data_IF_329087922841
#
_entry.id   IF_329087922841
#
_cell.length_a   1.000
_cell.length_b   1.000
_cell.length_c   1.000
_cell.angle_alpha   90.00
_cell.angle_beta   90.00
_cell.angle_gamma   90.00
#
_symmetry.space_group_name_H-M   'P 1'
#
loop_
_entity.id
_entity.type
_entity.pdbx_description
1 polymer ?
#
# COMPACT_ATOMS: atom_id res chain seq x y z
N UNK A 1 25.70 -34.74 -8.56
CA UNK A 1 24.27 -35.00 -8.16
C UNK A 1 23.91 -34.26 -6.72
N UNK A 2 24.66 -34.15 -5.92
CA UNK A 2 24.03 -32.75 -4.85
C UNK A 2 23.86 -31.83 -4.81
N UNK A 3 24.93 -31.36 -6.33
CA UNK A 3 24.79 -29.40 -6.52
C UNK A 3 23.37 -29.57 -7.03
N UNK A 4 23.08 -30.59 -7.93
CA UNK A 4 22.02 -30.10 -9.07
C UNK A 4 20.69 -30.49 -7.80
N UNK A 5 20.66 -31.44 -6.65
CA UNK A 5 19.84 -31.03 -5.69
C UNK A 5 19.40 -30.25 -4.84
N UNK A 6 20.30 -29.53 -4.70
CA UNK A 6 20.41 -28.43 -3.76
C UNK A 6 20.06 -27.26 -4.57
N UNK A 7 20.31 -27.35 -5.85
CA UNK A 7 19.90 -25.78 -6.53
C UNK A 7 18.42 -26.13 -6.99
N UNK A 8 17.67 -27.03 -7.44
CA UNK A 8 16.50 -27.07 -7.60
C UNK A 8 15.81 -27.06 -6.12
N UNK A 9 16.17 -27.82 -5.01
CA UNK A 9 15.88 -27.11 -3.77
C UNK A 9 15.93 -25.70 -3.09
N UNK A 10 17.14 -25.07 -3.81
CA UNK A 10 16.54 -23.86 -3.53
C UNK A 10 15.72 -22.40 -4.38
N UNK A 11 15.68 -23.29 -5.71
CA UNK A 11 14.88 -22.36 -6.44
C UNK A 11 13.17 -23.06 -6.42
N UNK A 12 12.93 -23.99 -5.66
CA UNK A 12 11.53 -24.50 -5.18
C UNK A 12 11.36 -23.64 -4.09
N UNK A 13 12.39 -23.60 -3.00
CA UNK A 13 12.16 -22.47 -1.72
C UNK A 13 11.53 -20.91 -2.26
N UNK A 14 12.85 -20.53 -2.95
CA UNK A 14 12.80 -19.02 -3.48
C UNK A 14 11.27 -19.12 -4.07
N UNK A 15 10.84 -20.07 -4.92
CA UNK A 15 9.31 -19.77 -5.57
C UNK A 15 8.07 -19.98 -4.61
N UNK A 16 8.14 -20.40 -3.70
CA UNK A 16 7.46 -20.46 -2.16
C UNK A 16 7.66 -19.36 -1.76
N UNK A 17 8.81 -19.14 -1.48
CA UNK A 17 9.12 -17.21 -0.78
C UNK A 17 8.04 -16.50 -1.66
N UNK A 18 8.58 -16.38 -3.15
CA UNK A 18 8.05 -15.24 -3.46
C UNK A 18 5.87 -15.63 -3.61
N UNK A 19 5.90 -16.42 -3.45
CA UNK A 19 4.41 -16.82 -3.30
C UNK A 19 3.86 -16.11 -2.49
N UNK A 20 4.66 -16.95 -0.93
CA UNK A 20 3.71 -16.53 -0.19
C UNK A 20 4.11 -15.16 0.05
N UNK A 21 4.58 -13.63 -0.14
CA UNK A 21 5.03 -13.00 -0.09
C UNK A 21 4.31 -12.06 -1.06
N UNK A 22 3.93 -12.72 -2.17
CA UNK A 22 3.04 -11.50 -3.11
C UNK A 22 1.38 -12.09 -2.71
N UNK A 23 1.00 -13.12 -2.13
CA UNK A 23 -0.27 -13.34 -1.25
C UNK A 23 -0.22 -12.26 0.07
N UNK A 24 0.82 -12.30 1.32
CA UNK A 24 0.91 -11.09 1.88
C UNK A 24 0.59 -10.01 1.26
N UNK A 25 1.56 -9.34 0.56
CA UNK A 25 1.06 -7.54 -0.45
C UNK A 25 -0.04 -7.71 -0.27
N UNK A 26 -0.95 -8.96 -1.30
CA UNK A 26 -2.25 -9.11 -1.83
C UNK A 26 -3.02 -8.40 -0.52
N UNK A 27 -2.92 -9.42 0.55
CA UNK A 27 -4.12 -9.19 1.51
C UNK A 27 -3.34 -7.87 2.64
N UNK A 28 -2.44 -7.52 2.74
CA UNK A 28 -1.76 -6.74 3.23
C UNK A 28 -2.29 -5.13 3.05
N UNK A 29 -1.43 -4.82 1.84
CA UNK A 29 -1.42 -3.77 1.19
C UNK A 29 -2.32 -3.51 -0.26
N UNK A 30 -2.87 -4.37 -0.42
CA UNK A 30 -3.64 -4.40 -2.07
C UNK A 30 -3.35 -4.49 -2.61
N UNK A 31 -1.74 -4.76 -3.09
CA UNK A 31 -1.15 -4.57 -4.24
C UNK A 31 -0.24 -5.90 -4.22
N UNK A 32 -0.22 -6.06 -5.67
CA UNK A 32 0.44 -7.12 -6.46
C UNK A 32 2.10 -7.26 -6.71
N UNK A 33 2.94 -6.14 -6.30
CA UNK A 33 4.15 -6.46 -6.24
C UNK A 33 4.78 -6.13 -5.08
N UNK A 34 5.13 -7.83 -4.56
CA UNK A 34 5.63 -7.69 -3.16
C UNK A 34 6.90 -6.90 -3.15
N UNK A 35 7.89 -6.57 -4.36
CA UNK A 35 9.04 -6.41 -4.35
C UNK A 35 8.75 -4.63 -4.08
N UNK A 36 7.91 -3.98 -4.69
CA UNK A 36 7.61 -2.47 -3.99
C UNK A 36 6.74 -2.58 -2.99
N UNK A 37 5.99 -3.47 -2.41
CA UNK A 37 5.75 -3.30 -1.16
C UNK A 37 7.21 -2.89 0.15
N UNK A 38 7.83 -4.03 -0.10
CA UNK A 38 8.81 -4.38 0.52
C UNK A 38 10.05 -2.76 1.03
N UNK A 39 10.11 -2.74 -0.74
CA UNK A 39 11.25 -1.49 -0.75
C UNK A 39 10.58 -0.21 0.12
N UNK A 40 8.78 0.07 -0.24
CA UNK A 40 7.97 1.07 0.64
C UNK A 40 8.33 0.83 2.29
N UNK A 41 7.97 -0.30 2.60
CA UNK A 41 7.95 -0.48 3.87
C UNK A 41 9.72 0.09 4.31
N UNK A 42 10.58 -0.31 3.51
CA UNK A 42 11.89 -0.13 4.38
C UNK A 42 12.60 1.57 4.51
N UNK A 43 11.71 2.12 3.25
CA UNK A 43 12.17 3.33 3.18
C UNK A 43 11.38 4.45 4.36
N UNK A 44 9.45 3.47 4.39
CA UNK A 44 9.12 4.32 5.40
C UNK A 44 9.67 4.29 6.90
N UNK A 45 9.78 2.77 7.27
CA UNK A 45 10.64 2.60 8.32
C UNK A 45 11.96 3.17 9.05
N UNK A 46 12.84 2.77 7.84
CA UNK A 46 14.48 3.47 8.04
C UNK A 46 14.98 4.74 7.56
N UNK A 47 14.39 5.15 6.66
CA UNK A 47 14.43 6.39 6.17
C UNK A 47 13.43 8.01 6.60
N UNK A 48 13.73 8.97 6.43
CA UNK A 48 13.16 10.06 6.69
C UNK A 48 12.00 10.69 5.99
N UNK A 49 11.51 9.81 5.28
CA UNK A 49 10.28 10.23 4.00
C UNK A 49 9.27 9.74 4.88
N UNK A 50 8.32 10.99 4.48
CA UNK A 50 7.09 11.40 4.70
C UNK A 50 6.35 9.95 4.20
N UNK A 51 6.30 10.00 3.23
CA UNK A 51 5.42 8.79 2.38
C UNK A 51 6.38 8.27 1.46
N UNK A 52 5.45 6.97 0.84
CA UNK A 52 6.17 6.68 -0.68
C UNK A 52 5.21 5.94 -1.30
N UNK A 53 4.55 5.96 -2.62
CA UNK A 53 3.66 5.44 -3.67
C UNK A 53 4.11 4.60 -4.27
N UNK A 54 2.91 3.12 -3.79
CA UNK A 54 4.08 2.02 -3.65
C UNK A 54 3.04 1.15 -5.18
N UNK A 55 2.26 1.28 -5.93
CA UNK A 55 1.41 1.39 -7.09
C UNK A 55 0.44 2.26 -7.17
N UNK A 56 0.00 2.63 -8.62
CA UNK A 56 -0.35 3.45 -9.57
C UNK A 56 -1.73 2.95 -9.60
N UNK A 57 -2.02 1.52 -10.43
CA UNK A 57 -2.15 0.64 -11.25
C UNK A 57 -2.62 -0.58 -10.90
N UNK A 58 -3.82 -1.14 -10.22
CA UNK A 58 -5.30 -0.80 -10.48
C UNK A 58 -5.82 0.24 -9.80
N UNK A 59 -5.34 0.41 -8.27
CA UNK A 59 -5.44 1.01 -7.76
C UNK A 59 -4.18 1.94 -7.06
N UNK A 60 -4.40 3.03 -6.51
CA UNK A 60 -3.33 3.89 -6.14
C UNK A 60 -3.12 3.33 -4.66
N UNK A 61 -1.72 2.97 -4.11
CA UNK A 61 -1.87 2.58 -2.84
C UNK A 61 -0.33 3.65 -2.17
N UNK A 62 -0.22 4.23 -0.98
CA UNK A 62 0.65 5.14 -0.18
C UNK A 62 0.75 4.49 0.59
N UNK A 63 2.38 4.10 1.24
CA UNK A 63 2.62 3.93 2.81
C UNK A 63 3.09 5.37 3.12
N UNK A 64 2.87 5.59 4.00
CA UNK A 64 3.36 7.02 4.94
C UNK A 64 3.52 6.32 6.28
N UNK A 65 4.40 7.57 6.85
CA UNK A 65 4.63 7.41 8.47
C UNK A 65 3.18 7.54 9.22
N UNK A 66 3.06 6.84 10.39
CA UNK A 66 1.21 7.54 10.96
C UNK A 66 1.26 9.29 10.69
N UNK A 67 1.47 9.23 11.64
CA UNK A 67 1.66 10.39 11.96
C UNK A 67 1.26 12.17 10.36
N UNK A 68 1.83 11.42 9.78
CA UNK A 68 1.75 12.00 7.93
C UNK A 68 0.39 11.89 7.62
N UNK A 69 -0.41 11.19 7.55
CA UNK A 69 -1.57 10.27 6.87
C UNK A 69 -2.50 11.80 6.95
N UNK A 70 -3.08 12.49 7.63
CA UNK A 70 -3.85 14.05 7.46
C UNK A 70 -3.40 14.42 6.78
N UNK A 71 -1.76 14.56 6.91
CA UNK A 71 -1.41 15.87 6.17
C UNK A 71 -1.11 15.37 4.61
N UNK A 72 -0.95 14.28 4.19
CA UNK A 72 -0.65 14.05 3.21
C UNK A 72 -2.00 14.47 2.66
N UNK A 73 -2.74 13.52 2.97
CA UNK A 73 -4.48 13.92 2.37
C UNK A 73 -4.93 15.24 1.92
N UNK A 74 -4.64 15.93 2.90
CA UNK A 74 -5.08 17.37 2.95
C UNK A 74 -3.71 18.25 2.03
N UNK A 75 -2.53 17.93 2.01
CA UNK A 75 -1.44 18.84 0.84
C UNK A 75 -1.89 17.72 -0.85
N UNK A 76 -2.50 17.02 -0.73
CA UNK A 76 -2.46 16.46 -1.99
C UNK A 76 -4.25 17.20 -2.38
N UNK A 77 -5.12 18.00 -1.44
CA UNK A 77 -6.16 18.65 -1.90
C UNK A 77 -7.40 17.58 -1.38
N UNK A 78 -7.39 16.60 -1.13
CA UNK A 78 -8.27 15.80 -0.84
C UNK A 78 -9.24 15.88 0.62
N UNK A 79 -10.64 16.06 0.76
CA UNK A 79 -11.18 16.16 1.55
C UNK A 79 -11.89 15.35 1.85
N UNK A 80 -12.03 15.12 2.93
CA UNK A 80 -13.30 13.65 3.57
C UNK A 80 -14.62 14.60 4.21
N UNK A 81 -15.31 13.25 3.10
CA UNK A 81 -16.78 13.74 3.40
C UNK A 81 -17.48 12.62 4.61
N UNK A 82 -17.43 13.37 5.61
CA UNK A 82 -17.73 12.53 6.77
C UNK A 82 -19.23 11.71 6.87
N UNK A 83 -20.07 12.31 6.04
CA UNK A 83 -21.51 11.65 6.13
C UNK A 83 -21.42 10.58 5.15
N UNK A 84 -19.89 9.99 4.82
CA UNK A 84 -20.22 8.70 3.68
C UNK A 84 -19.38 7.98 4.39
N UNK A 85 -18.75 8.11 5.10
CA UNK A 85 -17.79 7.40 5.89
C UNK A 85 -18.49 5.98 6.50
N UNK A 86 -17.62 4.90 5.72
CA UNK A 86 -17.90 3.42 6.03
C UNK A 86 -17.42 2.67 7.19
N UNK A 87 -16.81 2.96 7.99
CA UNK A 87 -15.31 2.46 9.01
C UNK A 87 -14.04 2.40 8.44
N UNK A 88 -13.29 1.66 8.05
CA UNK A 88 -12.08 1.96 7.97
C UNK A 88 -11.87 2.49 6.45
N UNK A 89 -13.12 2.88 5.33
CA UNK A 89 -13.27 3.55 4.25
C UNK A 89 -13.83 4.57 4.48
N UNK A 90 -13.05 5.95 4.12
CA UNK A 90 -13.47 7.08 4.02
C UNK A 90 -14.02 7.45 2.78
N UNK A 91 -14.71 8.36 2.37
CA UNK A 91 -15.08 8.73 0.86
C UNK A 91 -14.33 10.25 0.92
N UNK A 92 -13.91 10.52 0.15
CA UNK A 92 -13.07 12.18 -0.12
C UNK A 92 -13.14 12.84 -2.06
N UNK A 93 -13.39 13.40 -1.58
CA UNK A 93 -13.32 14.47 -2.39
C UNK A 93 -12.24 15.57 -2.90
N UNK A 94 -11.93 15.71 -4.11
CA UNK A 94 -10.55 16.99 -4.68
C UNK A 94 -11.55 17.90 -5.36
N UNK A 95 -10.81 18.49 -6.10
CA UNK A 95 -11.87 19.67 -7.03
C UNK A 95 -12.51 19.26 -8.32
N UNK A 96 -11.73 17.89 -8.87
CA UNK A 96 -12.03 17.19 -9.95
C UNK A 96 -12.82 15.44 -10.00
N UNK A 97 -12.38 15.03 -8.89
CA UNK A 97 -12.61 13.58 -8.48
C UNK A 97 -13.43 13.37 -6.76
N UNK A 98 -13.88 12.35 -6.55
CA UNK A 98 -14.24 11.69 -5.82
C UNK A 98 -14.00 10.30 -5.88
N UNK A 99 -13.63 9.54 -4.65
CA UNK A 99 -13.02 8.62 -4.13
C UNK A 99 -13.20 7.88 -2.84
N UNK A 100 -13.02 6.83 -3.02
CA UNK A 100 -12.94 5.87 -1.55
C UNK A 100 -11.49 5.39 -1.11
N UNK A 101 -11.55 5.57 0.04
CA UNK A 101 -9.88 6.01 0.46
C UNK A 101 -9.87 4.47 1.46
N UNK A 102 -9.48 3.50 1.77
CA UNK A 102 -9.56 2.87 2.79
C UNK A 102 -8.03 3.25 3.06
N UNK A 103 -8.16 3.45 4.92
CA UNK A 103 -7.03 3.42 5.67
C UNK A 103 -6.60 2.69 6.87
N UNK A 104 -5.52 2.04 6.72
CA UNK A 104 -4.97 1.38 7.87
C UNK A 104 -4.07 1.66 8.42
N UNK A 105 -3.62 2.11 9.68
CA UNK A 105 -2.76 2.55 10.74
C UNK A 105 -2.46 1.60 11.90
N UNK A 106 -1.20 1.21 11.55
CA UNK A 106 -0.66 0.59 12.82
C UNK A 106 0.91 1.86 13.50
N UNK A 107 1.43 0.97 14.52
CA UNK A 107 2.41 2.08 15.17
C UNK A 107 3.46 2.00 14.21
N UNK A 108 3.60 1.08 13.06
CA UNK A 108 5.04 2.14 12.40
C UNK A 108 4.75 2.31 10.81
N UNK A 109 3.64 1.98 10.45
CA UNK A 109 3.40 2.37 9.24
C UNK A 109 1.73 3.17 9.00
N UNK A 110 0.94 3.48 8.06
CA UNK A 110 0.22 4.22 7.33
C UNK A 110 -0.06 3.27 6.19
N UNK A 111 -1.03 2.86 5.33
CA UNK A 111 -1.51 2.99 4.34
C UNK A 111 -2.73 3.29 3.68
N UNK A 112 -2.64 4.10 2.64
CA UNK A 112 -3.72 4.32 1.87
C UNK A 112 -4.19 4.03 0.78
N UNK A 113 -5.33 3.47 0.67
CA UNK A 113 -5.51 2.41 -0.92
C UNK A 113 -6.86 3.82 -1.45
N UNK A 114 -6.64 4.08 -2.60
CA UNK A 114 -7.80 4.22 -3.64
C UNK A 114 -8.27 3.50 -4.16
N UNK A 115 -9.69 3.46 -4.04
CA UNK A 115 -10.51 2.85 -4.69
C UNK A 115 -11.54 3.27 -5.40
N UNK A 116 -11.99 3.75 -6.64
CA UNK A 116 -13.65 3.80 -7.43
C UNK A 116 -12.95 4.85 -7.39
N UNK A 117 -12.04 5.38 -7.85
CA UNK A 117 -11.75 6.77 -8.54
C UNK A 117 -12.26 7.78 -9.62
N UNK A 118 -13.72 8.34 -9.44
CA UNK A 118 -14.56 8.84 -10.26
C UNK A 118 -14.52 10.47 -10.71
N UNK A 119 -14.31 10.90 -11.25
CA UNK A 119 -14.41 11.96 -11.98
C UNK A 119 -16.14 12.61 -11.29
N UNK A 120 -16.09 13.88 -11.17
CA UNK A 120 -17.42 14.98 -10.53
C UNK A 120 -18.08 15.35 -11.62
#
# INVERSE_FOLDING_TARGET
>A
MIKKIILIVSLVVLVLVLIGASIFSILKFKTYNPISSCFGMIQILFTEKEYVVIQNNPNKVVLLKPEYTSKYLSDEGWKEIEERRMGSIGVYENDDEIANIYTRINGYYSVLVWENVEKK
#
